data_IF_253498558534
#
_entry.id   IF_253498558534
#
_cell.length_a   1.000
_cell.length_b   1.000
_cell.length_c   1.000
_cell.angle_alpha   90.00
_cell.angle_beta   90.00
_cell.angle_gamma   90.00
#
_symmetry.space_group_name_H-M   'P 1'
#
loop_
_entity.id
_entity.type
_entity.pdbx_description
1 polymer ?
#
# COMPACT_ATOMS: atom_id res chain seq x y z
N UNK A 1 21.00 -4.89 -9.40
CA UNK A 1 20.07 -3.68 -9.14
C UNK A 1 20.49 -2.47 -8.56
N UNK A 2 20.65 -1.44 -8.96
CA UNK A 2 21.24 -0.30 -8.69
C UNK A 2 20.87 0.36 -6.99
N UNK A 3 21.62 0.17 -5.95
CA UNK A 3 21.55 0.54 -4.98
C UNK A 3 20.69 2.07 -4.60
N UNK A 4 21.07 2.72 -5.55
CA UNK A 4 20.62 4.26 -5.62
C UNK A 4 18.93 4.04 -6.11
N UNK A 5 18.08 3.08 -6.47
CA UNK A 5 17.04 2.91 -7.14
C UNK A 5 15.88 2.48 -5.40
N UNK A 6 16.54 1.99 -5.02
CA UNK A 6 16.06 1.45 -3.28
C UNK A 6 16.07 2.76 -2.64
N UNK A 7 17.41 3.58 -2.67
CA UNK A 7 17.55 4.80 -1.95
C UNK A 7 16.56 5.77 -2.06
N UNK A 8 16.74 6.12 -3.13
CA UNK A 8 16.11 7.21 -3.74
C UNK A 8 13.79 6.65 -3.67
N UNK A 9 14.01 5.76 -3.82
CA UNK A 9 11.86 5.09 -3.26
C UNK A 9 11.61 5.78 -1.42
N UNK A 10 12.43 5.21 -0.72
CA UNK A 10 12.78 4.89 0.27
C UNK A 10 12.83 6.76 0.89
N UNK A 11 13.37 6.94 0.45
CA UNK A 11 13.48 8.56 0.74
C UNK A 11 12.01 9.39 -0.16
N UNK A 12 12.16 9.46 -1.37
CA UNK A 12 10.28 9.60 -1.40
C UNK A 12 9.16 9.36 -0.67
N UNK A 13 9.36 8.14 -0.24
CA UNK A 13 8.08 7.51 0.49
C UNK A 13 7.81 8.24 2.06
N UNK A 14 9.42 8.92 2.45
CA UNK A 14 9.71 9.53 3.63
C UNK A 14 9.22 10.54 3.41
N UNK A 15 9.59 11.33 2.27
CA UNK A 15 9.36 13.20 2.16
C UNK A 15 7.79 13.29 2.36
N UNK A 16 6.74 12.10 2.09
CA UNK A 16 5.89 12.31 1.95
C UNK A 16 5.22 12.10 3.31
N UNK A 17 5.30 11.20 4.29
CA UNK A 17 5.28 10.88 5.43
C UNK A 17 5.89 12.13 6.42
N UNK A 18 6.50 12.66 6.01
CA UNK A 18 7.19 13.38 6.87
C UNK A 18 6.44 15.22 6.40
N UNK A 19 5.55 15.14 4.82
CA UNK A 19 5.28 16.19 4.80
C UNK A 19 3.70 16.36 5.32
N UNK A 20 3.36 14.75 5.23
CA UNK A 20 1.66 14.72 6.04
C UNK A 20 1.83 15.55 7.93
N UNK A 21 3.04 14.72 8.55
CA UNK A 21 3.23 14.71 9.50
C UNK A 21 3.63 16.72 9.77
N UNK A 22 4.55 17.52 8.98
CA UNK A 22 4.47 18.57 9.01
C UNK A 22 3.51 19.67 8.89
N UNK A 23 2.77 19.19 7.65
CA UNK A 23 1.53 19.43 7.53
C UNK A 23 0.62 19.71 8.23
N UNK A 24 -0.31 18.68 9.25
CA UNK A 24 -0.68 18.41 10.51
C UNK A 24 -0.41 19.22 11.81
N UNK A 25 1.20 19.43 11.52
CA UNK A 25 1.66 20.08 12.91
C UNK A 25 1.65 21.61 12.88
N UNK A 26 1.80 22.13 11.63
CA UNK A 26 1.63 23.28 10.88
C UNK A 26 0.71 23.84 10.94
N UNK A 27 -0.65 23.41 10.55
CA UNK A 27 -1.94 23.90 10.44
C UNK A 27 -1.89 23.91 9.05
N UNK A 28 -1.20 23.62 8.36
CA UNK A 28 -1.38 23.63 6.78
C UNK A 28 -0.28 24.93 6.42
N UNK A 29 -0.08 25.66 7.50
CA UNK A 29 0.99 26.97 7.05
C UNK A 29 2.73 26.56 6.96
N UNK A 30 3.02 26.05 6.55
CA UNK A 30 4.47 25.15 6.83
C UNK A 30 5.37 27.32 6.71
N UNK A 31 4.90 27.94 6.88
CA UNK A 31 5.73 29.09 7.91
C UNK A 31 7.21 29.08 8.67
N UNK A 32 8.09 28.20 7.07
CA UNK A 32 9.50 27.18 7.74
C UNK A 32 10.31 28.41 7.38
N UNK A 33 10.55 29.35 8.06
CA UNK A 33 11.72 30.37 7.23
C UNK A 33 13.36 29.44 7.40
N UNK A 34 13.46 29.27 6.73
CA UNK A 34 14.69 28.22 6.04
C UNK A 34 15.73 29.49 6.39
N UNK A 35 16.65 29.28 7.30
CA UNK A 35 17.84 29.96 7.36
C UNK A 35 18.73 29.64 6.38
N UNK A 36 18.66 30.29 5.65
CA UNK A 36 19.64 30.05 4.12
C UNK A 36 21.48 30.04 4.16
N UNK A 37 21.74 30.40 5.44
CA UNK A 37 23.43 30.34 5.55
C UNK A 37 23.93 28.67 5.32
N UNK A 38 24.47 28.60 3.98
CA UNK A 38 24.80 27.42 3.44
C UNK A 38 25.14 26.20 4.13
N UNK A 39 26.26 26.74 5.45
CA UNK A 39 26.50 25.20 6.14
C UNK A 39 25.19 24.79 6.71
N UNK A 40 24.13 25.74 7.78
CA UNK A 40 22.84 25.12 8.13
C UNK A 40 21.99 24.76 7.11
N UNK A 41 21.82 25.17 6.01
CA UNK A 41 21.27 24.55 4.81
C UNK A 41 22.21 23.14 4.73
N UNK A 42 23.06 22.60 4.79
CA UNK A 42 23.90 21.84 3.72
C UNK A 42 23.54 20.87 5.17
N UNK A 43 24.20 21.20 6.57
CA UNK A 43 23.38 20.43 7.49
C UNK A 43 22.35 19.72 7.59
N UNK A 44 21.34 20.73 7.64
CA UNK A 44 19.50 20.38 7.62
C UNK A 44 19.22 20.06 5.96
N UNK A 45 19.34 19.75 5.05
CA UNK A 45 19.01 19.04 4.24
C UNK A 45 19.56 17.86 3.90
N UNK A 46 20.72 17.59 4.04
CA UNK A 46 21.47 16.17 4.95
C UNK A 46 20.78 15.23 5.99
N UNK A 47 20.68 16.25 7.02
CA UNK A 47 19.57 16.04 8.25
C UNK A 47 17.84 15.07 7.85
N UNK A 48 17.44 15.88 7.08
CA UNK A 48 16.14 15.88 6.14
C UNK A 48 15.94 14.56 5.53
N UNK A 49 17.17 14.36 4.86
CA UNK A 49 17.48 13.33 3.82
C UNK A 49 17.43 11.78 4.45
N UNK A 50 18.41 11.84 5.91
CA UNK A 50 18.47 10.62 6.50
C UNK A 50 16.93 10.68 7.18
N UNK A 51 16.68 11.51 8.04
CA UNK A 51 15.12 11.36 9.10
C UNK A 51 14.10 10.98 7.61
N UNK A 52 13.96 11.64 6.62
CA UNK A 52 12.79 10.79 5.10
C UNK A 52 13.42 9.72 4.93
N UNK A 53 14.89 8.98 5.08
CA UNK A 53 15.19 7.77 4.36
C UNK A 53 14.83 6.82 5.78
N UNK A 54 14.60 6.62 6.71
CA UNK A 54 14.03 6.29 8.04
C UNK A 54 13.08 6.25 8.27
N UNK A 55 11.99 7.14 8.21
CA UNK A 55 10.26 7.65 7.99
C UNK A 55 9.84 6.41 7.05
N UNK A 56 10.53 6.42 4.78
CA UNK A 56 9.95 5.89 4.56
C UNK A 56 10.21 4.51 4.70
N UNK A 57 11.70 3.66 5.31
CA UNK A 57 11.68 2.37 5.65
C UNK A 57 10.22 1.83 7.27
N UNK A 58 10.24 2.69 7.87
CA UNK A 58 9.71 2.30 9.22
C UNK A 58 8.03 2.01 8.01
N UNK A 59 7.34 3.58 7.25
CA UNK A 59 6.33 2.97 6.73
C UNK A 59 6.04 2.33 5.75
N UNK A 60 6.89 1.79 4.92
CA UNK A 60 7.27 0.93 4.15
C UNK A 60 6.65 -0.39 4.43
N UNK A 61 6.96 -0.39 6.04
CA UNK A 61 6.27 -1.70 6.54
C UNK A 61 5.32 -1.50 7.38
N UNK A 62 4.81 -0.48 7.39
CA UNK A 62 3.52 -0.53 8.19
C UNK A 62 2.75 -0.69 6.73
N UNK A 63 2.76 -0.28 5.53
CA UNK A 63 2.11 -0.25 3.85
C UNK A 63 2.58 -1.77 4.15
N UNK A 64 3.38 -2.43 3.97
CA UNK A 64 3.56 -4.37 4.13
C UNK A 64 2.67 -4.69 5.05
N UNK A 65 2.35 -4.21 6.55
CA UNK A 65 1.42 -4.88 7.14
C UNK A 65 -0.04 -4.82 6.96
N UNK A 66 -0.47 -3.66 6.62
CA UNK A 66 -1.69 -3.00 6.28
C UNK A 66 -2.05 -3.55 4.87
N UNK A 67 -1.51 -3.86 3.99
CA UNK A 67 -2.08 -4.73 2.73
C UNK A 67 -1.38 -6.22 2.28
N UNK A 68 -0.75 -6.73 3.36
CA UNK A 68 -0.15 -7.94 3.71
C UNK A 68 -1.52 -9.33 3.21
N UNK A 69 -2.53 -9.11 3.41
CA UNK A 69 -3.89 -10.04 3.46
C UNK A 69 -4.33 -9.85 2.11
N UNK A 70 -4.61 -8.93 1.67
CA UNK A 70 -4.91 -8.88 0.10
C UNK A 70 -3.05 -9.59 -0.94
N UNK A 71 -2.65 -8.88 -0.49
CA UNK A 71 -1.59 -9.90 -1.28
C UNK A 71 -1.39 -11.14 -1.43
N UNK A 72 -1.50 -11.64 -0.01
CA UNK A 72 -1.43 -13.12 0.14
C UNK A 72 -2.71 -13.60 -0.74
N UNK A 73 -3.64 -13.06 -0.70
CA UNK A 73 -5.01 -13.62 -1.59
C UNK A 73 -4.75 -13.62 -2.78
N UNK A 74 -4.38 -12.45 -3.22
CA UNK A 74 -3.85 -12.69 -4.82
C UNK A 74 -2.38 -13.59 -5.02
N UNK A 75 -1.68 -13.96 -4.13
CA UNK A 75 -0.11 -15.23 -3.98
C UNK A 75 -0.90 -16.41 -4.06
N UNK A 76 -2.19 -16.84 -3.73
CA UNK A 76 -2.98 -18.11 -3.57
C UNK A 76 -3.49 -18.10 -4.81
N UNK A 77 -3.96 -16.99 -5.67
CA UNK A 77 -4.97 -17.24 -6.41
C UNK A 77 -4.39 -16.90 -7.69
N UNK A 78 -3.08 -16.96 -7.78
CA UNK A 78 -2.16 -16.98 -8.94
C UNK A 78 -1.28 -18.70 -8.72
N UNK A 79 -1.39 -19.54 -7.33
CA UNK A 79 -0.59 -20.22 -7.26
C UNK A 79 -1.43 -21.38 -7.72
N UNK A 80 -2.80 -21.10 -7.07
CA UNK A 80 -4.02 -21.94 -7.44
C UNK A 80 -3.73 -22.37 -8.65
N UNK A 81 -4.29 -21.32 -9.74
CA UNK A 81 -5.05 -21.11 -11.26
C UNK A 81 -4.32 -22.32 -12.15
N UNK A 82 -3.44 -22.55 -11.58
CA UNK A 82 -3.15 -24.27 -12.46
C UNK A 82 -3.15 -25.41 -12.48
N UNK A 83 -3.84 -25.35 -10.82
CA UNK A 83 -3.79 -26.77 -10.19
C UNK A 83 -5.28 -27.62 -10.49
N UNK A 84 -5.15 -28.98 -10.85
CA UNK A 84 -6.80 -29.52 -10.60
C UNK A 84 -7.69 -29.18 -9.46
N UNK A 85 -8.15 -28.33 -8.80
CA UNK A 85 -9.23 -27.97 -7.59
C UNK A 85 -9.77 -29.48 -7.60
N UNK A 86 -10.28 -30.32 -8.21
CA UNK A 86 -11.47 -31.10 -8.05
C UNK A 86 -10.97 -32.17 -7.54
N UNK A 87 -9.99 -32.86 -6.81
CA UNK A 87 -9.71 -33.75 -6.50
C UNK A 87 -8.36 -33.95 -5.66
N UNK A 88 -7.39 -33.27 -6.04
CA UNK A 88 -6.24 -33.29 -5.20
C UNK A 88 -6.28 -31.89 -3.49
N UNK A 89 -5.41 -33.19 -3.05
CA UNK A 89 -5.37 -32.52 -1.79
C UNK A 89 -3.93 -31.69 -1.82
N UNK A 90 -3.76 -30.87 -1.68
CA UNK A 90 -2.53 -29.96 -1.73
C UNK A 90 -1.25 -30.79 -1.48
N UNK A 91 0.06 -31.10 -1.73
CA UNK A 91 1.00 -32.04 -1.21
C UNK A 91 2.52 -31.35 -0.87
N UNK A 92 1.96 -30.38 -2.31
CA UNK A 92 3.36 -29.04 -1.98
C UNK A 92 2.75 -27.53 -2.09
N UNK A 93 3.90 -27.00 -1.41
CA UNK A 93 3.68 -25.50 -1.54
C UNK A 93 3.08 -24.98 -2.79
N UNK A 94 1.95 -24.32 -3.20
CA UNK A 94 1.39 -24.26 -4.18
C UNK A 94 2.23 -22.50 -5.34
N UNK A 95 2.99 -21.92 -4.18
CA UNK A 95 4.36 -20.40 -4.43
C UNK A 95 5.45 -20.76 -3.81
N UNK A 96 6.53 -21.79 -3.75
CA UNK A 96 7.25 -21.65 -3.38
C UNK A 96 8.36 -20.20 -3.48
N UNK A 97 7.90 -18.82 -3.38
CA UNK A 97 8.56 -17.62 -3.31
C UNK A 97 10.27 -17.75 -3.22
N UNK A 98 10.43 -18.19 -1.79
CA UNK A 98 11.82 -18.34 -1.45
C UNK A 98 12.95 -19.20 -2.25
N UNK A 99 12.23 -20.39 -2.44
CA UNK A 99 12.73 -21.28 -3.71
C UNK A 99 13.23 -20.78 -5.27
N UNK A 100 12.23 -20.37 -5.15
CA UNK A 100 12.55 -19.77 -6.77
C UNK A 100 13.44 -18.55 -6.47
N UNK A 101 13.50 -17.54 -5.67
CA UNK A 101 14.30 -16.97 -5.78
C UNK A 101 15.48 -16.84 -5.58
N UNK A 102 15.86 -18.31 -4.83
CA UNK A 102 17.21 -19.10 -4.64
C UNK A 102 17.43 -19.22 -6.53
N UNK A 103 16.82 -20.43 -6.83
CA UNK A 103 16.91 -20.66 -7.98
C UNK A 103 17.42 -19.51 -8.88
N UNK A 104 16.41 -18.36 -9.06
CA UNK A 104 16.31 -17.21 -9.81
C UNK A 104 17.75 -16.60 -9.83
N UNK A 105 18.15 -16.33 -8.66
CA UNK A 105 19.79 -15.83 -8.43
C UNK A 105 20.66 -16.30 -9.03
N UNK A 106 20.69 -17.86 -9.16
CA UNK A 106 21.42 -18.33 -9.92
C UNK A 106 21.60 -18.46 -11.44
N UNK A 107 20.45 -17.89 -11.85
CA UNK A 107 20.40 -18.64 -13.30
C UNK A 107 20.66 -17.09 -14.34
N UNK A 108 20.99 -15.71 -13.85
CA UNK A 108 21.67 -14.66 -14.97
C UNK A 108 21.05 -13.15 -14.26
N UNK A 109 21.64 -12.12 -14.57
CA UNK A 109 21.53 -10.96 -14.33
C UNK A 109 20.02 -10.37 -14.57
N UNK A 110 19.80 -10.73 -15.97
CA UNK A 110 18.38 -10.06 -16.56
C UNK A 110 16.99 -10.03 -15.98
N UNK A 111 16.95 -11.45 -15.44
CA UNK A 111 15.73 -11.71 -15.17
C UNK A 111 15.65 -11.01 -13.94
N UNK A 112 16.48 -11.35 -12.86
CA UNK A 112 16.68 -10.85 -11.57
C UNK A 112 16.47 -9.72 -11.93
N UNK A 113 17.46 -8.83 -12.12
CA UNK A 113 17.03 -7.02 -12.45
C UNK A 113 15.52 -6.68 -12.81
N UNK A 114 14.41 -7.46 -14.00
CA UNK A 114 13.25 -7.44 -13.93
C UNK A 114 12.52 -7.21 -12.97
N UNK A 115 12.96 -8.27 -12.08
CA UNK A 115 11.53 -8.75 -11.05
C UNK A 115 12.04 -8.10 -9.60
N UNK A 116 13.39 -7.22 -9.50
CA UNK A 116 13.69 -6.40 -8.80
C UNK A 116 13.14 -5.05 -8.93
N UNK A 117 13.00 -5.00 -10.46
CA UNK A 117 12.52 -3.54 -10.64
C UNK A 117 10.64 -3.87 -10.42
N UNK A 118 10.38 -5.03 -10.85
CA UNK A 118 8.88 -4.99 -10.47
C UNK A 118 8.71 -4.79 -8.73
N UNK A 119 9.31 -5.73 -7.98
CA UNK A 119 9.12 -5.54 -6.79
C UNK A 119 9.30 -4.23 -6.04
N UNK A 120 10.53 -3.11 -6.49
CA UNK A 120 10.33 -1.94 -6.35
C UNK A 120 9.11 -1.05 -6.67
N UNK A 121 8.87 -1.30 -7.88
CA UNK A 121 7.31 -0.60 -8.40
C UNK A 121 5.99 -0.73 -7.43
N UNK A 122 6.07 -2.45 -7.32
CA UNK A 122 5.09 -2.73 -5.77
C UNK A 122 5.41 -1.94 -4.65
N UNK A 123 6.21 -1.87 -4.12
CA UNK A 123 6.63 -1.52 -3.13
C UNK A 123 6.15 0.35 -3.02
N UNK A 124 6.68 0.86 -4.07
CA UNK A 124 5.95 2.41 -3.81
C UNK A 124 4.58 2.55 -4.30
N UNK A 125 4.29 1.79 -5.17
CA UNK A 125 2.99 1.83 -5.14
C UNK A 125 1.71 1.48 -4.05
N UNK A 126 2.20 0.64 -3.10
CA UNK A 126 1.72 -0.02 -2.38
C UNK A 126 1.74 0.91 -1.61
N UNK A 127 3.03 2.10 -1.44
CA UNK A 127 2.58 2.86 -0.29
C UNK A 127 2.18 4.14 -0.24
N UNK A 128 1.94 4.62 -1.74
CA UNK A 128 1.42 5.82 -2.58
C UNK A 128 -0.14 5.56 -2.22
N UNK A 129 -0.57 3.97 -2.37
CA UNK A 129 -1.95 3.61 -2.56
C UNK A 129 -3.01 3.77 -0.71
N UNK A 130 -1.26 3.95 0.51
CA UNK A 130 -2.08 4.28 1.39
C UNK A 130 -1.87 5.32 2.01
N UNK A 131 -0.81 6.07 1.48
CA UNK A 131 -0.88 7.94 1.24
C UNK A 131 -1.66 8.32 0.71
N UNK A 132 -1.87 8.27 -0.61
CA UNK A 132 -3.03 9.85 -1.29
C UNK A 132 -4.29 9.70 -0.31
N UNK A 133 -5.08 8.73 -0.10
CA UNK A 133 -5.73 9.43 1.00
C UNK A 133 -5.86 10.51 2.01
N UNK A 134 -4.70 10.32 2.74
CA UNK A 134 -4.34 11.23 3.88
C UNK A 134 -4.03 12.47 2.72
N UNK A 135 -2.89 12.50 2.45
CA UNK A 135 -2.86 13.59 1.81
C UNK A 135 -4.00 13.74 1.34
N UNK A 136 -5.00 13.57 0.37
CA UNK A 136 -6.21 14.19 -0.24
C UNK A 136 -7.04 15.07 1.24
N UNK A 137 -7.14 14.36 2.38
CA UNK A 137 -7.47 14.66 3.47
C UNK A 137 -7.00 16.40 3.43
N UNK A 138 -5.56 16.30 3.88
CA UNK A 138 -4.90 17.02 4.46
C UNK A 138 -5.33 18.36 3.39
N UNK A 139 -5.00 18.29 2.20
CA UNK A 139 -5.33 18.95 0.90
C UNK A 139 -6.70 20.00 1.40
N UNK A 140 -7.67 19.24 1.47
CA UNK A 140 -9.04 19.50 1.99
C UNK A 140 -8.74 20.78 2.85
N UNK A 141 -8.60 20.04 3.90
CA UNK A 141 -8.26 20.81 5.18
C UNK A 141 -7.82 22.05 5.03
N UNK A 142 -5.99 22.09 4.44
CA UNK A 142 -5.23 23.62 4.08
C UNK A 142 -6.52 24.61 3.38
N UNK A 143 -6.82 23.74 2.47
CA UNK A 143 -7.66 24.57 1.39
C UNK A 143 -8.96 25.03 2.54
N UNK A 144 -9.34 24.43 3.19
CA UNK A 144 -10.35 25.28 4.21
C UNK A 144 -10.05 25.93 4.97
N UNK A 145 -9.06 25.91 6.01
CA UNK A 145 -8.21 26.81 6.93
C UNK A 145 -7.68 28.15 6.20
N UNK A 146 -7.22 27.91 4.85
CA UNK A 146 -6.82 29.47 3.89
C UNK A 146 -8.42 30.35 4.12
N UNK A 147 -9.59 29.83 3.84
CA UNK A 147 -10.72 30.05 3.68
C UNK A 147 -11.30 30.50 4.98
N UNK A 148 -11.62 30.01 6.28
CA UNK A 148 -12.31 30.67 7.30
C UNK A 148 -11.69 30.21 8.44
N UNK A 149 -10.22 30.35 8.55
CA UNK A 149 -9.58 30.76 10.01
C UNK A 149 -9.59 29.77 11.07
N UNK A 150 -10.59 29.09 11.26
CA UNK A 150 -11.11 28.29 12.30
C UNK A 150 -10.38 26.60 11.93
N UNK A 151 -9.49 26.98 13.46
CA UNK A 151 -8.81 25.65 13.85
C UNK A 151 -9.48 24.44 14.05
N UNK A 152 -10.91 24.57 14.26
CA UNK A 152 -11.33 23.44 14.81
C UNK A 152 -11.42 22.34 13.93
N UNK A 153 -11.36 22.75 12.38
CA UNK A 153 -11.74 21.49 11.63
C UNK A 153 -10.45 20.89 11.42
N UNK A 154 -8.97 21.54 11.51
CA UNK A 154 -7.66 21.17 11.82
C UNK A 154 -7.87 20.37 12.84
N UNK A 155 -8.24 20.17 13.21
CA UNK A 155 -7.86 19.11 15.06
C UNK A 155 -8.66 18.13 14.64
N UNK A 156 -9.77 18.02 14.26
CA UNK A 156 -11.06 17.01 13.67
C UNK A 156 -10.34 16.05 12.58
N UNK A 157 -10.19 16.80 11.60
CA UNK A 157 -9.37 16.08 10.33
C UNK A 157 -7.91 15.58 10.85
N UNK A 158 -7.24 16.02 12.09
CA UNK A 158 -5.84 15.44 12.10
C UNK A 158 -6.71 14.46 13.21
N UNK A 159 -7.45 14.31 13.70
CA UNK A 159 -7.14 12.90 14.86
C UNK A 159 -8.20 12.13 13.83
N UNK A 160 -9.03 12.45 13.06
CA UNK A 160 -9.83 11.18 11.74
C UNK A 160 -7.75 10.29 11.02
N UNK A 161 -7.62 11.62 10.29
CA UNK A 161 -6.12 10.73 9.99
C UNK A 161 -5.71 9.66 10.83
N UNK A 162 -5.85 10.12 12.08
CA UNK A 162 -4.66 9.56 13.00
C UNK A 162 -5.25 8.29 13.58
N UNK A 163 -6.98 8.04 13.50
CA UNK A 163 -7.71 7.08 14.20
C UNK A 163 -7.74 6.25 13.12
N UNK A 164 -7.88 6.44 11.96
CA UNK A 164 -7.55 5.76 10.51
C UNK A 164 -6.89 4.70 10.78
N UNK A 165 -5.43 5.46 10.53
CA UNK A 165 -4.57 4.59 10.26
C UNK A 165 -4.16 3.44 11.63
N UNK A 166 -4.22 4.50 12.86
CA UNK A 166 -4.36 3.76 14.25
C UNK A 166 -5.06 2.48 14.31
N UNK A 167 -6.09 2.38 13.90
CA UNK A 167 -7.23 1.48 14.28
C UNK A 167 -6.89 0.43 12.70
N UNK A 168 -6.75 0.91 11.71
CA UNK A 168 -6.29 -0.14 10.54
C UNK A 168 -5.56 -1.27 11.11
N UNK A 169 -4.10 -0.25 11.38
CA UNK A 169 -2.61 -1.23 11.90
C UNK A 169 -3.51 -2.34 13.51
N UNK A 170 -3.63 -1.95 14.38
CA UNK A 170 -4.01 -2.43 15.54
C UNK A 170 -5.18 -3.74 15.37
N UNK A 171 -6.12 -3.71 14.10
CA UNK A 171 -6.76 -4.20 13.86
C UNK A 171 -5.80 -5.53 12.92
N UNK A 172 -4.76 -5.17 11.90
CA UNK A 172 -3.94 -6.29 11.83
C UNK A 172 -2.91 -6.89 12.87
N UNK A 173 -2.41 -6.03 13.75
CA UNK A 173 -1.43 -6.42 14.59
C UNK A 173 -2.33 -7.16 15.56
N UNK A 174 -3.70 -6.92 15.90
CA UNK A 174 -4.64 -7.86 16.96
C UNK A 174 -4.91 -9.05 16.37
N UNK A 175 -4.99 -9.22 15.06
CA UNK A 175 -5.68 -10.22 14.42
C UNK A 175 -7.19 -10.14 13.97
N UNK A 176 -7.87 -9.08 14.31
CA UNK A 176 -9.51 -8.81 13.81
C UNK A 176 -9.98 -8.92 12.43
N UNK A 177 -8.69 -9.03 11.41
CA UNK A 177 -9.55 -9.86 10.21
C UNK A 177 -9.39 -10.80 9.79
N UNK A 178 -9.98 -11.41 9.04
CA UNK A 178 -9.91 -12.01 8.12
C UNK A 178 -8.15 -12.84 7.49
N UNK A 179 -7.26 -13.63 7.94
CA UNK A 179 -5.80 -13.90 7.34
C UNK A 179 -5.99 -15.04 6.47
N UNK A 180 -6.22 -14.44 5.64
CA UNK A 180 -5.33 -15.49 4.46
C UNK A 180 -4.28 -16.62 4.63
N UNK A 181 -4.74 -18.16 4.63
CA UNK A 181 -3.23 -18.82 5.06
C UNK A 181 -1.77 -18.33 4.03
N UNK A 182 -0.79 -18.56 4.73
CA UNK A 182 0.48 -18.78 4.39
C UNK A 182 0.41 -19.68 2.96
N UNK A 183 1.09 -19.71 2.11
CA UNK A 183 1.75 -20.53 1.10
C UNK A 183 1.68 -21.75 1.51
N UNK A 184 2.64 -21.73 2.13
CA UNK A 184 3.55 -23.20 3.11
C UNK A 184 2.49 -23.24 3.94
N UNK A 185 1.18 -22.87 4.70
CA UNK A 185 0.40 -23.72 5.80
C UNK A 185 -0.45 -24.80 5.31
N UNK A 186 -0.13 -25.68 4.57
CA UNK A 186 -0.85 -26.73 3.49
C UNK A 186 -1.92 -27.03 4.20
N UNK A 187 -2.05 -27.35 5.09
CA UNK A 187 -3.44 -27.86 5.69
C UNK A 187 -4.64 -26.83 5.82
N UNK A 188 -4.10 -25.81 6.24
CA UNK A 188 -5.29 -24.08 6.35
C UNK A 188 -5.40 -24.09 4.37
N UNK A 189 -4.77 -23.82 3.52
CA UNK A 189 -4.56 -23.74 1.92
C UNK A 189 -5.44 -24.56 1.58
N UNK A 190 -5.29 -26.11 2.32
CA UNK A 190 -6.40 -27.19 1.82
C UNK A 190 -7.81 -26.83 2.15
N UNK A 191 -7.89 -26.58 3.13
CA UNK A 191 -9.35 -25.82 3.94
C UNK A 191 -10.05 -24.61 3.04
N UNK A 192 -8.81 -23.90 2.96
CA UNK A 192 -9.29 -22.25 2.38
C UNK A 192 -10.07 -22.99 0.62
N UNK A 193 -9.33 -23.96 0.41
CA UNK A 193 -10.14 -24.08 -1.00
C UNK A 193 -11.27 -24.68 -0.83
N UNK A 194 -11.17 -25.82 0.03
CA UNK A 194 -12.86 -26.68 0.47
C UNK A 194 -13.57 -25.65 0.37
N UNK A 195 -13.76 -24.78 1.11
CA UNK A 195 -14.37 -23.33 1.42
C UNK A 195 -15.16 -22.66 0.32
N UNK A 196 -13.71 -22.15 -0.23
CA UNK A 196 -13.47 -20.78 -1.38
C UNK A 196 -13.61 -21.28 -2.92
N UNK A 197 -12.96 -22.93 -2.89
CA UNK A 197 -13.17 -23.13 -4.70
C UNK A 197 -14.09 -23.94 -5.28
N UNK A 198 -14.47 -24.73 -4.24
CA UNK A 198 -15.15 -25.80 -4.54
C UNK A 198 -16.66 -25.23 -4.97
N UNK A 199 -17.33 -24.08 -3.78
CA UNK A 199 -18.40 -23.79 -4.75
C UNK A 199 -18.00 -22.86 -6.15
N UNK A 200 -18.52 -22.77 -7.16
CA UNK A 200 -17.68 -22.53 -8.37
C UNK A 200 -18.89 -21.14 -8.59
N UNK A 201 -19.85 -21.37 -8.31
CA UNK A 201 -20.99 -20.46 -8.50
C UNK A 201 -21.05 -19.31 -7.52
N UNK A 202 -19.82 -18.87 -6.79
CA UNK A 202 -19.17 -17.86 -6.27
C UNK A 202 -17.97 -17.45 -5.37
N UNK A 203 -17.19 -17.51 -6.92
CA UNK A 203 -16.41 -16.19 -6.60
C UNK A 203 -15.91 -14.67 -6.20
N UNK A 204 -17.31 -14.22 -6.99
CA UNK A 204 -17.71 -13.14 -6.63
C UNK A 204 -17.38 -12.33 -4.92
N UNK A 205 -18.73 -13.76 -4.44
CA UNK A 205 -18.73 -13.14 -3.01
C UNK A 205 -17.71 -13.49 -1.79
N UNK A 206 -16.80 -14.36 -2.35
CA UNK A 206 -14.95 -14.62 -1.73
C UNK A 206 -14.65 -12.84 -1.90
N UNK A 207 -14.46 -12.35 -3.48
CA UNK A 207 -14.04 -11.19 -2.97
C UNK A 207 -14.31 -10.18 -2.40
N UNK A 208 -15.59 -9.88 -2.90
CA UNK A 208 -16.59 -8.92 -1.34
C UNK A 208 -16.02 -8.90 -0.39
N UNK A 209 -16.22 -10.48 0.16
CA UNK A 209 -16.44 -10.80 1.90
C UNK A 209 -15.01 -10.28 2.18
N UNK A 210 -13.44 -10.90 1.07
CA UNK A 210 -12.05 -10.07 1.85
C UNK A 210 -11.98 -8.72 1.94
N UNK A 211 -12.57 -8.30 0.61
CA UNK A 211 -12.67 -6.39 0.18
C UNK A 211 -13.64 -5.94 1.26
N UNK A 212 -14.68 -6.60 1.86
CA UNK A 212 -15.26 -5.35 2.37
C UNK A 212 -15.07 -5.71 4.31
N UNK A 213 -14.12 -6.50 4.37
CA UNK A 213 -13.54 -6.76 5.97
C UNK A 213 -12.02 -6.38 5.59
N UNK A 214 -11.27 -5.67 4.89
CA UNK A 214 -10.04 -5.05 4.94
C UNK A 214 -9.95 -3.77 5.36
N UNK A 215 -9.48 -3.33 6.57
CA UNK A 215 -9.55 -1.85 7.01
C UNK A 215 -8.74 -1.28 6.53
N UNK A 216 -7.60 -1.46 5.39
CA UNK A 216 -7.40 -0.57 4.38
C UNK A 216 -8.08 0.37 3.44
N UNK A 217 -9.22 -0.29 3.01
CA UNK A 217 -10.51 0.08 2.09
C UNK A 217 -11.61 0.99 2.68
N UNK A 218 -11.88 0.49 4.05
CA UNK A 218 -12.41 0.96 4.92
C UNK A 218 -11.77 2.41 5.64
N UNK A 219 -10.57 2.39 5.59
CA UNK A 219 -9.77 3.76 5.90
C UNK A 219 -9.89 4.75 5.17
N UNK A 220 -9.66 4.57 3.06
CA UNK A 220 -9.89 4.89 2.67
C UNK A 220 -11.20 5.52 2.11
N UNK A 221 -11.90 4.95 2.99
CA UNK A 221 -13.48 5.26 2.28
C UNK A 221 -13.98 6.61 3.54
N UNK A 222 -13.39 6.22 4.94
CA UNK A 222 -13.51 6.84 5.99
C UNK A 222 -13.25 8.35 5.59
N UNK A 223 -11.56 8.17 5.28
CA UNK A 223 -10.90 9.78 4.78
C UNK A 223 -11.78 10.33 3.60
N UNK A 224 -12.24 9.46 2.67
CA UNK A 224 -12.68 10.37 1.56
C UNK A 224 -13.74 11.16 1.90
N UNK A 225 -14.55 10.08 2.31
CA UNK A 225 -16.19 10.39 3.17
C UNK A 225 -15.87 12.28 3.70
N UNK A 226 -14.83 11.51 4.82
CA UNK A 226 -14.47 13.08 5.88
C UNK A 226 -14.31 14.07 5.39
N UNK A 227 -13.35 13.59 4.28
CA UNK A 227 -13.00 15.15 2.85
C UNK A 227 -14.58 15.37 2.80
N UNK A 228 -15.32 14.85 1.45
CA UNK A 228 -16.70 15.22 0.94
C UNK A 228 -17.07 16.19 2.57
N UNK A 229 -17.50 15.51 3.72
CA UNK A 229 -18.33 16.44 4.86
C UNK A 229 -18.06 17.90 5.35
N UNK A 230 -16.14 17.75 5.02
CA UNK A 230 -15.57 18.89 5.87
C UNK A 230 -15.76 19.81 4.45
N UNK A 231 -15.82 19.65 3.35
CA UNK A 231 -16.06 20.52 2.41
C UNK A 231 -18.00 21.14 2.37
N UNK A 232 -18.23 20.17 1.93
CA UNK A 232 -19.99 20.16 2.64
C UNK A 232 -20.13 21.43 3.09
N UNK A 233 -19.93 21.21 4.96
CA UNK A 233 -20.25 21.69 5.88
C UNK A 233 -19.38 23.50 5.98
N UNK A 234 -18.40 23.50 5.38
CA UNK A 234 -17.39 24.73 5.58
C UNK A 234 -17.02 25.63 4.85
N UNK A 235 -17.34 24.95 3.36
CA UNK A 235 -16.60 26.00 2.18
C UNK A 235 -18.30 26.26 1.63
N UNK A 236 -19.19 25.71 1.02
CA UNK A 236 -20.39 26.01 0.01
C UNK A 236 -19.92 26.22 -1.10
N UNK A 237 -18.53 25.69 -1.80
CA UNK A 237 -18.05 25.55 -2.65
C UNK A 237 -18.06 24.10 -3.33
N UNK A 238 -19.38 23.93 -4.14
CA UNK A 238 -19.11 22.51 -5.11
C UNK A 238 -17.15 22.13 -5.72
N UNK A 239 -16.90 23.13 -5.98
CA UNK A 239 -15.65 22.73 -6.70
C UNK A 239 -14.73 21.90 -5.92
N UNK A 240 -14.33 22.49 -4.29
CA UNK A 240 -13.40 22.16 -3.54
C UNK A 240 -13.65 20.55 -3.34
N UNK A 241 -15.02 19.78 -3.97
CA UNK A 241 -15.16 18.60 -4.01
C UNK A 241 -14.46 17.51 -4.73
N UNK A 242 -14.26 18.34 -6.00
CA UNK A 242 -12.73 17.97 -6.99
C UNK A 242 -12.00 16.92 -6.24
N UNK A 243 -11.46 17.82 -4.62
CA UNK A 243 -10.03 17.38 -4.35
C UNK A 243 -10.65 15.79 -3.63
N UNK A 244 -11.19 15.47 -3.06
CA UNK A 244 -11.63 14.11 -2.68
C UNK A 244 -12.53 13.39 -3.63
N UNK A 245 -12.67 13.80 -4.47
CA UNK A 245 -13.13 12.91 -5.53
C UNK A 245 -11.75 12.70 -6.74
N UNK A 246 -10.56 13.52 -6.84
CA UNK A 246 -9.17 13.40 -7.27
C UNK A 246 -8.55 12.66 -6.19
N UNK A 247 -8.62 12.65 -5.14
CA UNK A 247 -7.63 11.79 -4.46
C UNK A 247 -8.11 10.54 -4.67
N UNK A 248 -9.59 10.31 -3.74
CA UNK A 248 -10.05 8.91 -4.59
C UNK A 248 -9.84 8.02 -5.66
N UNK A 249 -9.50 8.51 -6.90
CA UNK A 249 -9.74 8.63 -8.58
C UNK A 249 -8.32 7.97 -8.80
N UNK A 250 -7.30 8.83 -7.86
CA UNK A 250 -5.87 8.39 -7.66
C UNK A 250 -5.03 6.91 -6.87
N UNK A 251 -5.96 7.01 -6.21
CA UNK A 251 -5.90 6.12 -5.24
C UNK A 251 -6.52 4.58 -5.59
N UNK A 252 -7.64 4.73 -6.22
CA UNK A 252 -7.94 3.51 -7.01
C UNK A 252 -7.13 3.19 -8.44
N UNK A 253 -6.30 4.42 -9.03
CA UNK A 253 -5.59 3.68 -9.92
C UNK A 253 -4.13 3.18 -9.45
N UNK A 254 -3.48 3.82 -8.83
CA UNK A 254 -1.95 3.29 -7.95
C UNK A 254 -2.86 1.68 -7.74
N UNK A 255 -4.19 2.21 -6.66
CA UNK A 255 -4.11 0.25 -6.34
C UNK A 255 -4.42 -0.84 -6.96
N UNK A 256 -5.09 0.24 -8.64
CA UNK A 256 -5.10 -1.31 -9.68
C UNK A 256 -3.64 -1.04 -10.40
N UNK A 257 -2.71 -0.21 -10.64
CA UNK A 257 -1.65 -0.48 -10.83
C UNK A 257 -0.49 -1.58 -10.48
N UNK A 258 -0.79 -1.30 -8.75
CA UNK A 258 0.04 -2.20 -7.78
C UNK A 258 -0.73 -3.29 -8.44
N UNK A 259 -1.90 -3.53 -8.38
CA UNK A 259 -2.40 -5.38 -8.62
C UNK A 259 -2.11 -5.48 -9.99
N UNK A 260 -1.97 -4.70 -10.63
CA UNK A 260 -1.82 -5.05 -12.15
C UNK A 260 -0.01 -5.65 -12.32
N UNK A 261 1.45 -4.94 -11.38
CA UNK A 261 2.63 -5.31 -11.26
C UNK A 261 2.72 -6.81 -10.55
N UNK A 262 2.04 -6.75 -9.80
CA UNK A 262 1.84 -8.24 -8.42
C UNK A 262 1.39 -8.94 -9.41
N UNK A 263 0.18 -8.94 -10.13
CA UNK A 263 -0.29 -10.02 -11.08
C UNK A 263 0.79 -10.65 -11.89
N UNK A 264 1.86 -9.44 -12.27
CA UNK A 264 2.22 -9.54 -13.51
C UNK A 264 3.88 -10.21 -13.07
N UNK A 265 3.92 -9.82 -11.67
CA UNK A 265 5.51 -10.14 -10.98
C UNK A 265 5.14 -11.64 -10.62
N UNK A 266 4.16 -12.08 -10.11
CA UNK A 266 3.48 -13.28 -9.59
C UNK A 266 3.34 -14.36 -10.79
N UNK A 267 3.22 -13.97 -11.71
CA UNK A 267 3.02 -15.00 -12.69
C UNK A 267 4.39 -15.24 -13.18
N UNK A 268 5.35 -14.01 -13.46
CA UNK A 268 7.02 -14.50 -13.71
C UNK A 268 7.31 -15.64 -13.11
N UNK A 269 7.24 -15.39 -11.82
CA UNK A 269 7.71 -16.16 -10.89
C UNK A 269 7.33 -16.87 -10.84
N UNK A 270 5.88 -17.98 -11.27
CA UNK A 270 5.19 -19.31 -11.83
C UNK A 270 6.15 -19.76 -12.98
N UNK A 271 6.12 -18.95 -14.14
CA UNK A 271 6.84 -19.37 -15.64
C UNK A 271 7.79 -20.27 -15.28
N UNK A 272 8.89 -18.97 -14.45
CA UNK A 272 10.32 -19.82 -14.37
C UNK A 272 10.01 -21.00 -13.62
N UNK A 273 9.02 -20.99 -12.45
CA UNK A 273 9.20 -22.45 -12.05
C UNK A 273 8.80 -23.56 -13.08
N UNK A 274 7.45 -23.43 -13.51
CA UNK A 274 7.28 -24.30 -14.75
C UNK A 274 8.04 -24.77 -15.55
N UNK A 275 8.76 -24.09 -16.13
CA UNK A 275 9.87 -24.32 -17.20
C UNK A 275 11.41 -23.53 -17.16
N UNK A 276 12.00 -24.07 -15.83
CA UNK A 276 13.54 -24.08 -15.58
C UNK A 276 14.63 -23.59 -16.99
N UNK A 277 14.24 -24.30 -18.20
CA UNK A 277 14.66 -23.86 -18.71
C UNK A 277 14.60 -22.96 -19.75
N UNK A 278 13.70 -22.39 -19.90
CA UNK A 278 13.01 -20.93 -20.54
C UNK A 278 13.99 -19.92 -20.84
N UNK A 279 14.88 -20.18 -20.14
CA UNK A 279 16.29 -18.68 -19.71
C UNK A 279 17.67 -18.86 -19.62
N UNK A 280 17.91 -20.41 -20.03
CA UNK A 280 19.26 -20.92 -21.00
C UNK A 280 19.08 -20.37 -21.79
#
# INVERSE_FOLDING_TARGET
>A
MKTTELYVEQVLIGFFVIGIVILLATHGSPNIVWDTTTLKAIVGSTGLLAIAYLAGIVYDRCADTLLKDIEQHNRLRVGLKDIDLSNSVLISDPFPEQDIRTKILAKGSSIVEYLNYLRSRMRLTRSLATLVPALGLIWVLWVLNELNEDDTKWKYGTLVISLVYGIALMCKIFGWTYKPPETYELKEVNNYIKEHCKKDENKLTLFRKTILFEPVYWGIYVLTISGWIFVLKYSGDNLLLLIPCASIGLTLLIGWCWWRISRTFFSQVCSVMKNPNLFN
#
